data_IF_994021367932
#
_entry.id   IF_994021367932
#
_cell.length_a   1.000
_cell.length_b   1.000
_cell.length_c   1.000
_cell.angle_alpha   90.00
_cell.angle_beta   90.00
_cell.angle_gamma   90.00
#
_symmetry.space_group_name_H-M   'P 1'
#
loop_
_entity.id
_entity.type
_entity.pdbx_description
1 polymer ?
#
# COMPACT_ATOMS: atom_id res chain seq x y z
N UNK A 1 1.50 -9.71 44.56
CA UNK A 1 0.47 -10.34 43.77
C UNK A 1 -1.17 -10.72 44.58
N UNK A 2 -0.78 -9.81 45.60
CA UNK A 2 -2.46 -10.72 46.40
C UNK A 2 -3.36 -9.53 45.35
N UNK A 3 -2.89 -8.19 45.60
CA UNK A 3 -4.01 -7.21 45.11
C UNK A 3 -4.52 -7.27 43.61
N UNK A 4 -3.27 -8.03 42.58
CA UNK A 4 -4.17 -8.18 41.26
C UNK A 4 -5.04 -9.15 41.53
N UNK A 5 -4.83 -10.58 41.94
CA UNK A 5 -6.11 -11.69 42.22
C UNK A 5 -7.40 -11.05 42.72
N UNK A 6 -7.44 -9.71 43.52
CA UNK A 6 -8.90 -9.50 44.21
C UNK A 6 -9.50 -8.51 43.52
N UNK A 7 -8.38 -7.95 42.37
CA UNK A 7 -8.87 -7.00 41.17
C UNK A 7 -9.82 -7.82 40.32
N UNK A 8 -8.99 -8.97 40.14
CA UNK A 8 -9.51 -10.13 38.96
C UNK A 8 -11.02 -10.88 39.54
N UNK A 9 -10.69 -11.22 40.64
CA UNK A 9 -12.05 -11.31 41.28
C UNK A 9 -13.39 -10.79 41.53
N UNK A 10 -13.05 -9.62 41.36
CA UNK A 10 -14.34 -8.12 41.27
C UNK A 10 -14.57 -8.10 40.04
N UNK A 11 -14.33 -9.15 38.77
CA UNK A 11 -14.52 -8.40 37.55
C UNK A 11 -15.48 -9.75 37.21
N UNK A 12 -16.96 -9.35 37.25
CA UNK A 12 -17.89 -10.47 36.54
C UNK A 12 -18.36 -10.61 35.56
N UNK A 13 -19.08 -11.41 35.08
CA UNK A 13 -19.36 -11.65 34.17
C UNK A 13 -19.89 -10.33 33.21
N UNK A 14 -20.81 -10.09 33.79
CA UNK A 14 -21.70 -8.60 33.53
C UNK A 14 -20.78 -7.41 32.97
N UNK A 15 -19.77 -7.49 33.90
CA UNK A 15 -18.43 -6.71 33.38
C UNK A 15 -17.84 -6.80 31.99
N UNK A 16 -17.81 -7.73 32.15
CA UNK A 16 -16.72 -8.89 30.38
C UNK A 16 -17.73 -8.22 29.59
N UNK A 17 -19.05 -8.86 29.61
CA UNK A 17 -19.71 -8.40 28.39
C UNK A 17 -20.03 -6.89 28.13
N UNK A 18 -20.32 -6.01 29.36
CA UNK A 18 -20.41 -4.62 28.76
C UNK A 18 -18.59 -4.30 27.64
N UNK A 19 -17.49 -4.31 28.76
CA UNK A 19 -16.49 -4.15 27.95
C UNK A 19 -16.49 -5.01 26.39
N UNK A 20 -17.28 -6.03 26.46
CA UNK A 20 -17.26 -6.80 25.09
C UNK A 20 -18.24 -5.41 24.10
N UNK A 21 -19.65 -5.29 24.78
CA UNK A 21 -20.47 -4.91 23.59
C UNK A 21 -19.99 -3.00 23.29
N UNK A 22 -19.26 -3.00 24.51
CA UNK A 22 -18.54 -1.48 24.39
C UNK A 22 -17.59 -1.05 22.97
N UNK A 23 -16.79 -2.20 23.28
CA UNK A 23 -15.79 -2.68 22.22
C UNK A 23 -16.14 -3.11 20.85
N UNK A 24 -16.91 -4.00 20.60
CA UNK A 24 -17.63 -4.77 19.97
C UNK A 24 -19.04 -4.01 19.06
N UNK A 25 -19.31 -3.23 19.65
CA UNK A 25 -20.73 -2.45 18.97
C UNK A 25 -20.16 -1.94 17.89
N UNK A 26 -20.17 -2.86 16.77
CA UNK A 26 -20.26 -2.24 15.06
C UNK A 26 -21.71 -2.16 15.37
N UNK A 27 -21.26 -0.78 15.20
CA UNK A 27 -22.91 -0.09 14.86
C UNK A 27 -24.27 -0.91 14.32
N UNK A 28 -24.68 -1.71 14.47
CA UNK A 28 -25.66 -2.64 14.19
C UNK A 28 -26.82 -2.00 13.51
N UNK A 29 -26.76 -1.59 12.15
CA UNK A 29 -27.90 -0.76 11.31
C UNK A 29 -28.20 0.63 11.88
N UNK A 30 -27.39 1.44 12.26
CA UNK A 30 -27.54 2.94 11.18
C UNK A 30 -26.81 2.81 10.58
N UNK A 31 -27.96 3.17 9.51
CA UNK A 31 -27.64 4.09 8.34
C UNK A 31 -26.48 4.67 8.39
N UNK A 32 -25.91 5.20 8.56
CA UNK A 32 -24.53 6.21 8.58
C UNK A 32 -25.21 7.63 7.31
N UNK A 33 -25.76 8.36 8.18
CA UNK A 33 -26.15 9.44 7.56
C UNK A 33 -24.74 9.92 8.58
N UNK A 34 -23.76 9.92 7.92
CA UNK A 34 -22.70 10.82 8.10
C UNK A 34 -23.24 12.29 7.89
N UNK A 35 -23.54 13.21 8.68
CA UNK A 35 -23.70 14.83 8.17
C UNK A 35 -22.69 14.72 8.40
N UNK A 36 -21.96 14.93 7.22
CA UNK A 36 -20.66 15.64 6.88
C UNK A 36 -21.39 17.08 6.95
N UNK A 37 -21.59 17.60 8.04
CA UNK A 37 -21.82 18.55 8.05
C UNK A 37 -20.98 20.20 7.68
N UNK A 38 -19.56 19.49 7.37
CA UNK A 38 -19.01 20.53 7.16
C UNK A 38 -18.01 19.91 6.12
N UNK A 39 -18.01 20.38 4.46
CA UNK A 39 -17.13 20.59 3.65
C UNK A 39 -15.72 19.65 4.20
N UNK A 40 -14.86 19.24 3.29
CA UNK A 40 -13.77 18.48 4.10
C UNK A 40 -12.99 19.51 3.56
N UNK A 41 -11.56 19.92 4.60
CA UNK A 41 -10.86 21.44 4.27
C UNK A 41 -10.18 21.34 3.08
N UNK A 42 -9.79 20.77 2.36
CA UNK A 42 -10.15 21.02 0.74
C UNK A 42 -10.56 21.51 -0.16
N UNK A 43 -11.71 21.13 -0.03
CA UNK A 43 -12.66 21.53 -0.40
C UNK A 43 -13.42 22.67 -0.07
N UNK A 44 -13.13 23.27 1.31
CA UNK A 44 -13.31 24.45 1.80
C UNK A 44 -12.24 25.36 1.01
N UNK A 45 -11.08 24.89 0.53
CA UNK A 45 -9.90 26.22 -0.19
C UNK A 45 -11.03 26.20 -1.72
N UNK A 46 -11.62 25.51 -2.48
CA UNK A 46 -11.88 25.90 -3.20
C UNK A 46 -13.57 26.73 -2.94
N UNK A 47 -14.54 26.42 -2.21
CA UNK A 47 -15.54 26.84 -1.82
C UNK A 47 -15.19 28.94 -1.73
N UNK A 48 -13.97 28.76 -1.03
CA UNK A 48 -13.04 29.89 -0.71
C UNK A 48 -12.91 30.88 -1.89
N UNK A 49 -12.29 30.00 -2.81
CA UNK A 49 -11.98 30.54 -4.15
C UNK A 49 -12.87 30.89 -4.92
N UNK A 50 -13.83 30.40 -4.96
CA UNK A 50 -15.42 30.52 -5.57
C UNK A 50 -15.94 31.48 -5.15
N UNK A 51 -15.73 31.95 -3.63
CA UNK A 51 -16.33 32.93 -2.72
C UNK A 51 -15.84 34.26 -2.95
N UNK A 52 -14.35 34.26 -3.69
CA UNK A 52 -13.91 35.70 -3.94
C UNK A 52 -13.17 36.05 -2.38
N UNK A 53 -13.37 34.88 -1.66
CA UNK A 53 -12.02 35.52 -0.64
C UNK A 53 -10.45 34.87 -0.90
N UNK A 54 -10.25 33.94 -1.72
CA UNK A 54 -9.21 33.90 -2.43
C UNK A 54 -9.07 34.78 -3.65
N UNK A 55 -7.70 35.76 -3.62
CA UNK A 55 -7.87 36.38 -5.08
C UNK A 55 -7.36 35.89 -6.30
N UNK A 56 -6.56 35.00 -6.21
CA UNK A 56 -6.47 34.66 -7.16
C UNK A 56 -5.93 32.75 -7.33
N UNK A 57 -6.12 32.29 -8.58
CA UNK A 57 -5.95 30.50 -8.65
C UNK A 57 -4.60 30.27 -7.98
N UNK A 58 -3.63 30.17 -8.42
CA UNK A 58 -2.04 30.34 -7.61
C UNK A 58 -2.28 30.10 -6.22
N UNK A 59 -3.24 31.08 -5.70
CA UNK A 59 -2.80 31.03 -4.13
C UNK A 59 -4.01 30.29 -3.51
N UNK A 60 -4.98 29.91 -4.21
CA UNK A 60 -5.64 28.42 -4.00
C UNK A 60 -5.34 27.11 -4.03
N UNK A 61 -4.23 27.05 -5.42
CA UNK A 61 -3.34 25.72 -5.33
C UNK A 61 -2.30 25.92 -4.35
N UNK A 62 -1.64 26.97 -4.42
CA UNK A 62 -0.85 26.89 -3.38
C UNK A 62 -0.68 26.08 -1.85
N UNK A 63 -2.53 26.86 -1.49
CA UNK A 63 -3.07 26.40 -0.02
C UNK A 63 -3.04 24.69 -0.32
N UNK A 64 -4.09 24.43 -1.56
CA UNK A 64 -4.33 22.98 -1.82
C UNK A 64 -2.94 22.15 -1.48
N UNK A 65 -1.94 22.48 -2.58
CA UNK A 65 -0.53 21.62 -2.40
C UNK A 65 -0.01 21.47 -0.91
N UNK A 66 -0.14 22.70 -0.03
CA UNK A 66 0.24 22.81 1.46
C UNK A 66 -0.12 21.76 2.53
N UNK A 67 -1.62 21.90 1.92
CA UNK A 67 -3.06 21.00 2.74
C UNK A 67 -2.30 19.19 2.22
N UNK A 68 -2.81 19.02 1.27
CA UNK A 68 -2.44 17.58 0.61
C UNK A 68 -0.72 16.93 0.65
N UNK A 69 0.20 17.76 0.30
CA UNK A 69 1.59 17.47 0.01
C UNK A 69 1.71 16.84 -1.10
N UNK A 70 2.50 15.33 -1.13
CA UNK A 70 2.56 14.80 -1.86
C UNK A 70 1.30 13.81 -2.31
N UNK A 71 -0.10 14.16 -1.91
CA UNK A 71 -1.34 13.34 -2.17
C UNK A 71 -1.84 14.70 -3.33
N UNK A 72 -1.02 15.75 -3.14
CA UNK A 72 -1.97 16.53 -4.59
C UNK A 72 -1.22 16.27 -5.87
N UNK A 73 -2.77 15.89 -6.68
CA UNK A 73 -2.37 16.04 -8.38
C UNK A 73 -3.19 17.01 -8.44
N UNK A 74 -2.93 17.79 -9.57
CA UNK A 74 -3.37 18.78 -10.40
C UNK A 74 -4.89 18.46 -11.27
N UNK A 75 -4.57 17.06 -11.47
CA UNK A 75 -5.61 16.38 -12.63
C UNK A 75 -7.26 16.50 -11.64
N UNK A 76 -6.68 16.22 -10.44
CA UNK A 76 -7.78 15.41 -9.82
C UNK A 76 -9.17 17.03 -9.17
N UNK A 77 -8.47 18.22 -9.39
CA UNK A 77 -8.94 19.47 -9.47
C UNK A 77 -9.27 20.19 -10.16
N UNK A 78 -8.70 19.55 -11.37
CA UNK A 78 -9.16 20.73 -12.86
C UNK A 78 -10.63 20.81 -12.68
N UNK A 79 -11.57 19.88 -13.08
CA UNK A 79 -13.27 19.53 -13.10
C UNK A 79 -13.49 20.63 -12.07
N UNK A 80 -13.33 20.93 -10.58
CA UNK A 80 -13.57 21.83 -9.76
C UNK A 80 -13.02 23.95 -10.42
N UNK A 81 -12.01 23.87 -11.11
CA UNK A 81 -11.28 24.75 -11.34
C UNK A 81 -12.12 25.30 -12.70
N UNK A 82 -12.33 24.43 -13.50
CA UNK A 82 -13.07 24.95 -14.79
C UNK A 82 -14.50 24.71 -14.34
N UNK A 83 -15.01 24.38 -13.31
CA UNK A 83 -16.56 24.94 -13.15
C UNK A 83 -16.58 26.22 -12.74
N UNK A 84 -15.56 26.44 -11.63
CA UNK A 84 -15.35 28.27 -11.02
C UNK A 84 -15.28 29.02 -12.35
N UNK A 85 -14.62 28.44 -13.23
CA UNK A 85 -13.74 29.74 -14.14
C UNK A 85 -15.34 29.87 -15.32
N UNK A 86 -15.98 28.61 -15.53
CA UNK A 86 -17.41 28.72 -16.51
C UNK A 86 -17.86 29.39 -15.90
N UNK A 87 -18.44 29.86 -14.63
CA UNK A 87 -19.07 30.68 -14.12
C UNK A 87 -18.52 32.11 -13.84
N UNK A 88 -17.69 32.57 -14.25
CA UNK A 88 -17.44 33.84 -14.55
C UNK A 88 -17.47 35.00 -13.53
N UNK A 89 -18.58 35.45 -13.89
CA UNK A 89 -18.63 36.54 -12.64
C UNK A 89 -19.78 36.11 -11.56
N UNK A 90 -20.71 34.73 -11.75
CA UNK A 90 -22.14 34.65 -10.77
C UNK A 90 -20.85 33.68 -10.02
N UNK A 91 -20.51 34.07 -8.56
CA UNK A 91 -20.14 33.45 -7.31
C UNK A 91 -21.43 32.53 -7.12
N UNK A 92 -22.40 32.75 -6.95
CA UNK A 92 -23.70 31.68 -6.94
C UNK A 92 -23.37 30.11 -7.67
N UNK A 93 -23.08 30.89 -8.94
CA UNK A 93 -23.35 29.40 -9.67
C UNK A 93 -21.95 28.69 -9.50
N UNK A 94 -20.73 29.38 -9.22
CA UNK A 94 -19.69 29.11 -9.08
C UNK A 94 -19.82 27.88 -7.98
N UNK A 95 -20.05 28.53 -6.74
CA UNK A 95 -20.18 27.61 -5.39
C UNK A 95 -20.91 26.74 -5.52
N UNK A 96 -22.21 26.62 -6.08
CA UNK A 96 -22.84 25.55 -6.90
C UNK A 96 -22.73 24.25 -7.61
N UNK A 97 -21.82 25.03 -8.88
CA UNK A 97 -20.35 24.14 -9.31
C UNK A 97 -19.96 22.99 -8.48
N UNK A 98 -19.13 23.74 -7.25
CA UNK A 98 -18.00 22.82 -6.75
C UNK A 98 -18.77 22.36 -5.77
N UNK A 99 -19.83 22.48 -5.23
CA UNK A 99 -20.60 21.65 -4.03
C UNK A 99 -21.16 20.48 -4.86
N UNK A 100 -21.55 20.25 -6.12
CA UNK A 100 -22.14 19.87 -7.33
C UNK A 100 -20.97 18.25 -7.25
N UNK A 101 -19.92 19.17 -7.55
CA UNK A 101 -18.66 18.38 -7.80
C UNK A 101 -17.96 17.17 -6.50
N UNK A 102 -17.92 17.97 -5.50
CA UNK A 102 -17.55 17.54 -3.96
C UNK A 102 -19.01 16.31 -3.71
N UNK A 103 -20.30 16.63 -4.29
CA UNK A 103 -21.09 15.99 -3.80
C UNK A 103 -21.18 14.35 -4.57
N UNK A 104 -20.41 14.44 -6.16
CA UNK A 104 -20.32 13.46 -6.82
C UNK A 104 -19.14 12.45 -6.38
N UNK A 105 -18.09 12.97 -5.87
CA UNK A 105 -16.98 12.45 -5.35
C UNK A 105 -17.51 11.78 -4.09
N UNK A 106 -17.60 12.28 -3.85
CA UNK A 106 -18.62 11.84 -2.16
C UNK A 106 -19.49 10.35 -2.55
N UNK A 107 -20.48 10.39 -3.74
CA UNK A 107 -21.23 9.65 -4.13
C UNK A 107 -20.16 8.34 -4.89
N UNK A 108 -19.06 8.65 -5.87
CA UNK A 108 -18.62 8.03 -6.21
C UNK A 108 -17.68 7.10 -5.50
N UNK A 109 -16.99 7.68 -4.09
CA UNK A 109 -16.57 6.93 -3.21
C UNK A 109 -17.53 5.80 -2.45
N UNK A 110 -18.46 6.09 -2.78
CA UNK A 110 -20.03 5.16 -2.18
C UNK A 110 -20.04 3.99 -3.56
N UNK A 111 -19.90 4.26 -4.21
CA UNK A 111 -20.64 3.72 -5.38
C UNK A 111 -18.88 2.47 -6.09
N UNK A 112 -17.33 3.84 -5.53
CA UNK A 112 -16.34 2.33 -5.97
C UNK A 112 -16.34 1.47 -4.43
N UNK A 113 -17.09 0.77 -3.85
CA UNK A 113 -17.81 -0.28 -3.65
C UNK A 113 -18.20 -0.57 -5.45
N UNK A 114 -17.34 -0.86 -6.16
CA UNK A 114 -17.57 -1.62 -7.35
C UNK A 114 -18.30 -3.10 -7.21
N UNK A 115 -19.75 -3.09 -7.41
CA UNK A 115 -20.15 -4.83 -7.59
C UNK A 115 -18.91 -5.20 -8.40
N UNK A 116 -18.22 -6.04 -7.48
CA UNK A 116 -18.12 -7.51 -7.59
C UNK A 116 -19.80 -8.06 -8.17
N UNK A 117 -19.71 -7.95 -9.26
CA UNK A 117 -20.69 -9.10 -10.08
C UNK A 117 -20.31 -10.59 -8.87
N UNK A 118 -21.31 -10.56 -8.62
CA UNK A 118 -20.91 -12.08 -7.10
C UNK A 118 -20.77 -12.99 -8.22
N UNK A 119 -19.07 -12.98 -8.83
CA UNK A 119 -18.91 -14.35 -8.58
C UNK A 119 -18.96 -15.37 -8.19
N UNK A 120 -19.94 -16.60 -8.05
CA UNK A 120 -20.45 -17.10 -6.63
C UNK A 120 -18.77 -17.85 -5.90
N UNK A 121 -17.56 -18.26 -6.81
CA UNK A 121 -16.69 -18.46 -6.61
C UNK A 121 -15.30 -17.38 -5.11
N UNK A 122 -16.00 -15.96 -5.66
CA UNK A 122 -15.43 -14.88 -5.01
C UNK A 122 -15.89 -14.91 -3.93
N UNK A 123 -17.22 -14.93 -3.38
CA UNK A 123 -17.56 -15.27 -2.44
C UNK A 123 -17.28 -16.37 -1.37
N UNK A 124 -17.08 -18.03 -2.09
CA UNK A 124 -16.44 -18.96 -1.38
C UNK A 124 -15.04 -18.81 -1.24
N UNK A 125 -14.60 -18.53 -1.48
CA UNK A 125 -12.97 -17.96 -1.35
C UNK A 125 -12.73 -16.79 -0.63
N UNK A 126 -13.79 -16.07 -0.41
CA UNK A 126 -13.49 -14.69 0.98
C UNK A 126 -13.75 -15.28 2.00
N UNK A 127 -15.11 -16.49 2.08
CA UNK A 127 -15.34 -17.18 3.04
C UNK A 127 -14.14 -17.98 3.97
N UNK A 128 -13.78 -18.82 2.91
CA UNK A 128 -12.46 -19.81 2.81
C UNK A 128 -11.02 -18.88 3.50
N UNK A 129 -10.99 -17.70 3.09
CA UNK A 129 -9.93 -17.22 3.61
C UNK A 129 -10.12 -16.41 4.38
N UNK A 130 -11.48 -15.90 4.67
CA UNK A 130 -11.58 -15.02 5.87
C UNK A 130 -11.77 -16.31 7.26
N UNK A 131 -11.71 -17.58 7.07
CA UNK A 131 -11.64 -18.76 7.89
C UNK A 131 -9.97 -18.73 8.37
N UNK A 132 -9.27 -19.16 7.37
CA UNK A 132 -7.98 -19.41 6.98
C UNK A 132 -7.26 -18.23 7.92
N UNK A 133 -7.40 -17.06 7.92
CA UNK A 133 -6.03 -15.56 7.95
C UNK A 133 -6.91 -15.50 9.39
N UNK A 134 -8.40 -15.38 10.03
CA UNK A 134 -9.03 -15.38 11.54
C UNK A 134 -7.92 -16.37 12.44
N UNK A 135 -7.77 -17.93 12.02
CA UNK A 135 -7.60 -19.16 12.91
C UNK A 135 -9.09 -19.48 13.24
N UNK A 136 -8.77 -20.33 13.90
CA UNK A 136 -10.47 -21.11 14.13
C UNK A 136 -10.49 -20.36 15.71
N UNK A 137 -11.69 -19.49 15.61
CA UNK A 137 -11.93 -18.58 16.56
C UNK A 137 -12.18 -19.47 18.21
N UNK A 138 -10.87 -18.61 18.88
CA UNK A 138 -11.35 -19.64 20.29
C UNK A 138 -12.93 -19.77 20.79
N UNK A 139 -13.31 -20.79 21.11
CA UNK A 139 -14.29 -21.30 22.18
C UNK A 139 -14.54 -20.16 23.19
N UNK A 140 -15.37 -20.17 24.19
CA UNK A 140 -15.88 -19.25 25.49
C UNK A 140 -14.95 -19.83 26.66
N UNK A 141 -14.92 -21.25 25.93
CA UNK A 141 -14.31 -22.32 26.83
C UNK A 141 -12.72 -22.47 26.45
N UNK A 142 -12.40 -22.27 25.39
CA UNK A 142 -10.85 -21.45 25.26
C UNK A 142 -10.42 -20.15 26.02
N UNK A 143 -11.33 -19.52 25.98
CA UNK A 143 -10.87 -18.32 26.78
C UNK A 143 -10.42 -17.84 28.55
N UNK A 144 -11.60 -18.85 28.92
CA UNK A 144 -11.91 -19.28 30.58
C UNK A 144 -10.88 -19.98 31.03
N UNK A 145 -10.69 -21.39 29.69
CA UNK A 145 -9.31 -22.13 30.41
C UNK A 145 -8.39 -22.51 29.27
N UNK A 146 -7.30 -21.75 28.59
CA UNK A 146 -6.24 -21.52 27.31
C UNK A 146 -5.80 -22.99 28.37
N UNK A 147 -5.66 -23.42 26.66
CA UNK A 147 -5.03 -24.48 27.05
C UNK A 147 -3.56 -24.02 27.62
N UNK A 148 -3.03 -25.21 28.27
CA UNK A 148 -1.76 -24.79 29.11
C UNK A 148 -0.71 -24.74 28.08
N UNK A 149 0.12 -23.38 27.84
CA UNK A 149 0.88 -23.22 26.97
C UNK A 149 2.08 -25.03 26.88
N UNK A 150 1.97 -25.38 26.03
CA UNK A 150 2.57 -26.76 25.64
C UNK A 150 4.38 -26.03 25.75
N UNK A 151 5.10 -26.44 26.21
CA UNK A 151 6.71 -25.97 25.95
C UNK A 151 7.14 -26.48 25.21
N UNK A 152 6.98 -25.65 23.95
CA UNK A 152 7.82 -25.98 22.70
C UNK A 152 9.12 -26.89 23.04
N UNK A 153 9.61 -27.42 23.91
CA UNK A 153 10.33 -28.17 24.11
C UNK A 153 11.29 -29.25 23.12
N UNK A 154 10.81 -29.56 22.01
CA UNK A 154 11.37 -29.98 20.70
C UNK A 154 11.35 -28.96 19.57
N UNK A 155 11.41 -27.96 19.40
CA UNK A 155 11.43 -27.71 18.10
C UNK A 155 13.25 -27.38 17.89
N UNK A 156 13.61 -27.69 16.49
CA UNK A 156 14.93 -27.58 16.13
C UNK A 156 15.54 -26.56 15.79
N UNK A 157 15.36 -25.60 16.90
CA UNK A 157 15.60 -24.06 16.74
C UNK A 157 16.07 -23.79 18.08
N UNK A 158 16.44 -24.99 19.22
CA UNK A 158 17.01 -24.46 20.27
C UNK A 158 19.00 -24.32 20.00
N UNK A 159 19.19 -22.95 19.95
CA UNK A 159 20.23 -22.26 19.85
C UNK A 159 21.32 -22.54 21.22
N UNK A 160 21.89 -23.68 21.55
CA UNK A 160 22.60 -23.29 23.08
C UNK A 160 23.34 -22.60 23.48
N UNK A 161 24.01 -21.88 21.96
CA UNK A 161 24.80 -20.54 22.16
C UNK A 161 24.55 -19.60 22.02
N UNK A 162 22.93 -19.31 22.40
CA UNK A 162 22.21 -18.39 22.08
C UNK A 162 22.89 -17.20 20.62
N UNK A 163 22.71 -16.49 20.51
CA UNK A 163 22.75 -15.14 19.32
C UNK A 163 23.90 -15.67 18.60
N UNK A 164 25.11 -16.03 19.14
CA UNK A 164 26.02 -16.74 18.76
C UNK A 164 25.72 -17.81 17.57
N UNK A 165 25.25 -18.57 17.92
CA UNK A 165 25.04 -19.81 17.15
C UNK A 165 24.12 -19.58 16.24
N UNK A 166 22.92 -18.33 16.16
CA UNK A 166 22.10 -18.14 15.38
C UNK A 166 22.67 -17.75 13.95
N UNK A 167 23.83 -16.82 14.74
CA UNK A 167 24.28 -15.58 13.78
C UNK A 167 25.33 -17.03 12.59
N UNK A 168 25.65 -17.65 13.43
CA UNK A 168 26.63 -18.96 12.46
C UNK A 168 25.89 -19.63 11.32
N UNK A 169 24.75 -20.20 12.10
CA UNK A 169 23.68 -20.81 11.36
C UNK A 169 23.05 -20.23 9.71
N UNK A 170 22.88 -18.90 10.44
CA UNK A 170 22.03 -18.02 9.39
C UNK A 170 23.51 -17.75 8.51
N UNK A 171 24.60 -17.11 8.49
CA UNK A 171 25.55 -17.19 7.99
C UNK A 171 25.92 -18.33 6.89
N UNK A 172 25.80 -19.68 7.54
CA UNK A 172 26.25 -20.89 6.75
C UNK A 172 25.08 -20.97 6.12
N UNK A 173 23.48 -20.61 5.94
CA UNK A 173 22.54 -20.80 4.81
C UNK A 173 22.92 -19.63 4.12
N UNK A 174 23.14 -18.71 4.05
CA UNK A 174 23.82 -17.78 3.32
C UNK A 174 24.31 -18.21 2.45
N UNK A 175 25.45 -18.85 2.66
CA UNK A 175 26.71 -19.62 1.84
C UNK A 175 26.19 -20.85 1.34
N UNK A 176 25.56 -21.69 1.35
CA UNK A 176 25.08 -22.92 0.82
C UNK A 176 24.30 -22.19 -0.21
N UNK A 177 23.56 -21.14 -0.18
CA UNK A 177 22.79 -20.44 -1.25
C UNK A 177 23.79 -19.82 -2.27
N UNK A 178 24.80 -19.46 -2.13
CA UNK A 178 26.31 -19.07 -2.87
C UNK A 178 26.73 -19.88 -3.77
N UNK A 179 26.95 -21.33 -3.40
CA UNK A 179 28.10 -22.24 -4.06
C UNK A 179 27.10 -22.56 -5.16
N UNK A 180 26.13 -22.40 -5.53
CA UNK A 180 25.58 -22.57 -7.00
C UNK A 180 25.98 -21.69 -8.26
N UNK A 181 26.81 -20.81 -7.62
CA UNK A 181 27.50 -19.91 -8.70
C UNK A 181 29.16 -20.94 -9.53
N UNK A 182 28.70 -21.08 -11.09
CA UNK A 182 29.29 -22.27 -11.48
C UNK A 182 30.68 -21.84 -12.07
N UNK A 183 31.42 -21.85 -11.03
CA UNK A 183 32.66 -21.71 -11.95
C UNK A 183 32.67 -22.10 -13.16
N UNK A 184 32.90 -21.03 -14.12
CA UNK A 184 33.11 -20.47 -15.41
C UNK A 184 34.69 -20.82 -15.48
N UNK A 185 35.10 -21.83 -16.18
CA UNK A 185 36.69 -21.53 -16.56
C UNK A 185 36.52 -20.68 -17.56
N UNK A 186 38.14 -19.50 -16.99
CA UNK A 186 38.41 -19.16 -17.86
C UNK A 186 39.08 -19.04 -18.80
N UNK A 187 38.07 -20.23 -20.09
CA UNK A 187 39.43 -20.45 -21.22
C UNK A 187 38.83 -18.90 -21.96
N UNK A 188 39.91 -18.31 -22.55
CA UNK A 188 39.94 -16.80 -23.38
C UNK A 188 39.58 -17.44 -24.82
N UNK A 189 37.84 -16.77 -24.98
CA UNK A 189 37.73 -16.00 -26.00
C UNK A 189 36.83 -15.37 -25.61
N UNK A 190 37.43 -13.73 -25.59
CA UNK A 190 36.50 -12.74 -25.51
C UNK A 190 35.44 -12.54 -25.96
N UNK A 191 34.21 -12.90 -26.27
CA UNK A 191 33.21 -13.09 -27.21
C UNK A 191 32.81 -11.50 -26.35
N UNK A 192 33.14 -10.41 -26.75
CA UNK A 192 32.40 -9.07 -26.15
C UNK A 192 30.99 -9.60 -26.43
N UNK A 193 30.12 -9.83 -25.63
CA UNK A 193 28.95 -9.94 -25.48
C UNK A 193 28.38 -8.47 -24.57
N UNK A 194 27.46 -8.10 -25.93
CA UNK A 194 26.72 -6.11 -25.41
C UNK A 194 26.47 -6.79 -23.69
N UNK A 195 26.69 -5.81 -22.80
CA UNK A 195 26.43 -5.50 -21.91
C UNK A 195 25.08 -4.62 -21.68
N UNK A 196 24.15 -5.42 -21.46
CA UNK A 196 22.72 -5.20 -21.50
C UNK A 196 23.18 -4.07 -20.57
N UNK A 197 22.46 -2.83 -20.41
CA UNK A 197 22.21 -1.91 -19.61
C UNK A 197 21.24 -1.96 -18.60
N UNK A 198 21.46 -1.07 -17.27
CA UNK A 198 20.12 -1.93 -16.60
C UNK A 198 18.68 -0.92 -16.85
N UNK A 199 18.74 0.28 -17.55
CA UNK A 199 17.62 0.44 -18.36
C UNK A 199 17.24 -0.61 -19.61
N UNK A 200 17.64 -1.22 -20.15
CA UNK A 200 17.55 -1.92 -21.11
C UNK A 200 17.09 -3.41 -20.16
N UNK A 201 17.70 -4.14 -18.99
CA UNK A 201 17.28 -4.96 -18.29
C UNK A 201 15.50 -4.70 -17.81
N UNK A 202 15.41 -3.47 -17.86
CA UNK A 202 14.27 -3.06 -17.21
C UNK A 202 13.25 -3.07 -18.18
N UNK A 203 13.66 -2.63 -19.36
CA UNK A 203 12.62 -2.49 -20.37
C UNK A 203 12.29 -4.29 -20.96
N UNK A 204 13.18 -5.20 -20.88
CA UNK A 204 13.03 -6.32 -21.02
C UNK A 204 11.92 -6.90 -19.86
N UNK A 205 12.00 -6.69 -18.86
CA UNK A 205 10.92 -7.23 -17.67
C UNK A 205 10.09 -6.69 -17.66
N UNK A 206 10.28 -5.12 -17.84
CA UNK A 206 8.41 -5.36 -18.64
C UNK A 206 7.94 -5.64 -19.35
N UNK A 207 8.20 -5.78 -20.76
CA UNK A 207 8.15 -6.77 -21.90
C UNK A 207 7.58 -8.04 -21.50
N UNK A 208 7.99 -8.69 -20.77
CA UNK A 208 8.19 -9.76 -19.68
C UNK A 208 6.35 -9.89 -18.94
N UNK A 209 6.58 -9.09 -18.16
CA UNK A 209 5.41 -8.66 -17.19
C UNK A 209 4.17 -8.82 -18.02
N UNK A 210 4.37 -7.97 -19.01
CA UNK A 210 3.45 -7.29 -20.32
C UNK A 210 2.90 -9.03 -20.93
N UNK A 211 3.64 -9.94 -21.53
CA UNK A 211 3.67 -11.27 -21.93
C UNK A 211 2.82 -12.09 -20.54
N UNK A 212 3.05 -12.06 -19.92
CA UNK A 212 2.16 -13.06 -18.29
C UNK A 212 1.58 -12.66 -18.25
N UNK A 213 0.71 -11.31 -18.40
CA UNK A 213 -0.54 -10.64 -17.86
C UNK A 213 -1.32 -11.45 -19.38
N UNK A 214 -0.98 -11.03 -20.70
CA UNK A 214 -1.26 -11.41 -21.92
C UNK A 214 -1.74 -12.86 -21.79
N UNK A 215 -0.40 -14.04 -21.57
CA UNK A 215 -0.98 -15.13 -21.66
C UNK A 215 -0.87 -16.21 -20.80
N UNK A 216 -2.24 -15.50 -19.09
CA UNK A 216 -2.28 -15.74 -17.88
C UNK A 216 -3.02 -17.02 -17.89
N UNK A 217 -3.40 -17.77 -19.14
CA UNK A 217 -3.91 -19.30 -19.12
C UNK A 217 -3.44 -20.17 -19.79
N UNK A 218 -2.27 -19.98 -20.12
CA UNK A 218 -1.24 -20.65 -21.46
C UNK A 218 -0.72 -22.25 -20.35
N UNK A 219 -1.38 -23.29 -21.35
CA UNK A 219 -1.05 -24.59 -20.56
C UNK A 219 0.03 -24.99 -20.37
N UNK A 220 0.33 -25.04 -19.11
CA UNK A 220 1.65 -25.95 -18.53
C UNK A 220 2.74 -24.71 -18.22
N UNK A 221 2.44 -23.07 -18.41
CA UNK A 221 3.41 -22.62 -17.95
C UNK A 221 2.58 -21.65 -16.53
N UNK A 222 3.71 -21.97 -15.61
CA UNK A 222 2.65 -21.05 -14.22
C UNK A 222 3.51 -19.34 -14.38
N UNK A 223 2.69 -18.99 -15.01
CA UNK A 223 2.44 -17.40 -15.36
C UNK A 223 2.43 -16.30 -14.50
N UNK A 224 1.90 -16.93 -12.76
CA UNK A 224 1.86 -16.11 -12.06
C UNK A 224 3.40 -16.14 -11.42
N UNK A 225 4.15 -17.42 -11.11
CA UNK A 225 5.72 -17.25 -10.08
C UNK A 225 6.22 -16.46 -11.33
N UNK A 226 6.25 -16.74 -12.65
CA UNK A 226 6.82 -16.11 -13.57
C UNK A 226 6.53 -14.12 -13.37
N UNK A 227 5.81 -13.60 -13.70
CA UNK A 227 5.40 -12.79 -12.95
C UNK A 227 5.87 -12.04 -11.40
N UNK A 228 5.88 -12.85 -10.75
CA UNK A 228 6.46 -12.55 -9.36
C UNK A 228 8.05 -12.35 -9.48
N UNK A 229 8.70 -13.36 -10.00
CA UNK A 229 10.16 -13.23 -10.14
C UNK A 229 10.66 -12.10 -11.37
N UNK A 230 10.07 -11.42 -11.88
CA UNK A 230 10.31 -10.60 -12.83
C UNK A 230 10.03 -9.38 -12.57
N UNK A 231 9.19 -9.29 -11.66
CA UNK A 231 8.96 -8.23 -10.74
C UNK A 231 9.45 -7.88 -9.30
N UNK A 232 10.48 -9.11 -8.83
CA UNK A 232 11.51 -9.50 -7.87
C UNK A 232 12.75 -8.49 -8.62
N UNK A 233 12.83 -8.90 -10.21
CA UNK A 233 14.33 -8.90 -10.65
C UNK A 233 14.07 -7.18 -11.46
N UNK A 234 13.13 -6.56 -11.28
CA UNK A 234 12.76 -5.43 -11.78
C UNK A 234 13.14 -4.46 -10.21
N UNK A 235 12.87 -4.43 -9.54
CA UNK A 235 13.28 -4.01 -7.79
C UNK A 235 15.03 -4.05 -7.57
N UNK A 236 15.06 -5.31 -7.79
CA UNK A 236 16.99 -5.68 -7.87
C UNK A 236 17.62 -4.51 -8.99
N UNK A 237 17.09 -4.53 -9.82
CA UNK A 237 17.48 -3.60 -10.83
C UNK A 237 17.73 -2.50 -10.71
N UNK A 238 16.77 -1.62 -10.25
CA UNK A 238 16.32 -0.37 -9.41
C UNK A 238 17.36 0.05 -8.57
N UNK A 239 17.46 -1.14 -7.77
CA UNK A 239 18.02 -1.11 -6.74
C UNK A 239 19.52 -0.77 -7.13
N UNK A 240 19.89 -1.72 -7.95
CA UNK A 240 21.44 -1.76 -8.29
C UNK A 240 21.65 -0.36 -9.11
N UNK A 241 20.61 0.28 -9.78
CA UNK A 241 20.63 1.49 -10.81
C UNK A 241 20.77 2.64 -10.09
N UNK A 242 19.80 2.60 -8.45
CA UNK A 242 19.68 3.58 -8.34
C UNK A 242 21.35 4.02 -7.04
N UNK A 243 21.85 2.79 -6.92
CA UNK A 243 23.50 2.60 -6.36
C UNK A 243 24.75 3.19 -7.70
N UNK A 244 24.26 3.22 -8.79
CA UNK A 244 25.10 3.95 -9.63
C UNK A 244 25.31 5.04 -10.18
N UNK A 245 23.72 5.15 -9.83
CA UNK A 245 23.69 6.77 -9.93
C UNK A 245 24.06 7.51 -8.95
N UNK A 246 25.57 8.08 -9.48
CA UNK A 246 25.83 9.02 -8.83
C UNK A 246 25.46 9.99 -8.47
N UNK A 247 25.53 10.88 -7.10
CA UNK A 247 24.69 11.94 -7.04
C UNK A 247 24.70 13.58 -7.34
N UNK A 248 23.86 13.75 -8.80
CA UNK A 248 24.88 14.91 -9.56
C UNK A 248 24.41 16.03 -8.86
N UNK A 249 25.49 16.85 -8.56
CA UNK A 249 25.63 18.30 -7.96
C UNK A 249 24.48 19.30 -8.51
N UNK A 250 24.04 20.06 -8.19
CA UNK A 250 23.22 20.67 -8.64
C UNK A 250 23.98 21.64 -10.00
N UNK A 251 24.94 21.81 -9.67
CA UNK A 251 25.92 22.87 -10.33
C UNK A 251 26.22 22.18 -11.78
N UNK A 252 26.25 20.25 -11.91
CA UNK A 252 26.39 19.41 -12.81
C UNK A 252 25.16 19.96 -13.72
N UNK A 253 24.05 19.64 -13.36
CA UNK A 253 22.15 19.99 -14.27
C UNK A 253 22.45 21.49 -14.70
N UNK A 254 23.25 22.63 -14.05
CA UNK A 254 23.02 24.44 -14.65
C UNK A 254 23.60 23.99 -15.75
N UNK A 255 25.30 23.22 -15.58
CA UNK A 255 26.29 23.44 -16.33
C UNK A 255 26.17 22.72 -17.82
N UNK A 256 25.05 22.05 -17.96
CA UNK A 256 24.34 21.25 -19.26
C UNK A 256 23.48 22.39 -19.81
N UNK A 257 22.93 23.20 -19.47
CA UNK A 257 22.07 24.10 -19.92
C UNK A 257 22.53 25.50 -20.78
N UNK A 258 23.34 25.45 -20.95
CA UNK A 258 24.68 26.72 -21.64
C UNK A 258 24.98 26.46 -22.40
N UNK A 259 24.22 26.27 -23.61
CA UNK A 259 24.36 25.86 -24.83
C UNK A 259 25.04 27.22 -25.50
N UNK A 260 26.09 27.41 -26.19
CA UNK A 260 26.54 28.49 -26.71
C UNK A 260 25.56 29.08 -28.21
N UNK A 261 25.46 29.95 -27.86
CA UNK A 261 24.60 30.63 -29.74
C UNK A 261 25.92 31.11 -30.27
#
# INVERSE_FOLDING_TARGET
MLLAKAAWDAVSAETIQNCWKKAFQLDSAATLHITITEPPKDWQILLDFASGKIESMQQAESKLQKLLGTRYNPSDWKAAFDAIFVAEDDQAAAIAGVERLHSAVLNQNQHTSVGTQDVPQLAAIKVELMEQVRGTRPTLNDLLNPAAEIEVSELLYRFPGGDKNIIEEVCKQGQSQAEDVIELSDDEEESVLPEITYSQGMDLCAQLERLCSQYSDAPGVNTLSLQTQVRRLQAHLRLEDGKRQKQTTLDSFWSHAVAPM
#
